data_IF_425203722016
#
_entry.id   IF_425203722016
#
_cell.length_a   1.000
_cell.length_b   1.000
_cell.length_c   1.000
_cell.angle_alpha   90.00
_cell.angle_beta   90.00
_cell.angle_gamma   90.00
#
_symmetry.space_group_name_H-M   'P 1'
#
loop_
_entity.id
_entity.type
_entity.pdbx_description
1 polymer ?
#
# COMPACT_ATOMS: atom_id res chain seq x y z
N UNK A 1 -21.64 30.72 -14.14
CA UNK A 1 -20.79 29.71 -14.79
C UNK A 1 -19.98 28.81 -13.75
N UNK A 2 -21.05 27.57 -13.31
CA UNK A 2 -20.93 26.78 -12.39
C UNK A 2 -20.53 25.32 -13.34
N UNK A 3 -19.12 24.94 -13.16
CA UNK A 3 -18.34 23.73 -13.95
C UNK A 3 -19.05 22.81 -13.41
N UNK A 4 -19.64 21.80 -13.69
CA UNK A 4 -20.03 20.67 -13.10
C UNK A 4 -18.85 19.61 -14.16
N UNK A 5 -17.84 19.01 -12.94
CA UNK A 5 -17.30 17.65 -13.85
C UNK A 5 -17.91 16.58 -13.81
N UNK A 6 -18.84 16.29 -15.18
CA UNK A 6 -19.15 14.84 -14.93
C UNK A 6 -17.94 14.01 -15.53
N UNK A 7 -17.22 14.01 -14.44
CA UNK A 7 -16.10 12.80 -14.92
C UNK A 7 -17.24 11.78 -15.02
N UNK A 8 -17.27 10.89 -16.37
CA UNK A 8 -18.09 9.49 -16.68
C UNK A 8 -17.34 8.36 -16.46
N UNK A 9 -17.33 7.81 -15.74
CA UNK A 9 -16.90 6.73 -14.56
C UNK A 9 -17.77 5.09 -15.34
N UNK A 10 -17.36 4.98 -16.64
CA UNK A 10 -17.86 4.34 -17.44
C UNK A 10 -17.51 2.77 -17.07
N UNK A 11 -18.77 2.35 -16.66
CA UNK A 11 -19.08 0.64 -16.41
C UNK A 11 -17.89 0.22 -17.42
N UNK A 12 -16.72 -0.28 -16.73
CA UNK A 12 -15.57 -1.36 -17.45
C UNK A 12 -16.24 -2.48 -16.46
N UNK A 13 -17.41 -3.40 -17.06
CA UNK A 13 -17.27 -4.70 -17.43
C UNK A 13 -16.37 -6.00 -16.42
N UNK A 14 -16.71 -5.77 -14.90
CA UNK A 14 -16.39 -7.86 -14.26
C UNK A 14 -14.51 -7.98 -14.38
N UNK A 15 -13.96 -7.20 -14.20
CA UNK A 15 -12.30 -6.51 -13.39
C UNK A 15 -12.29 -5.88 -12.49
N UNK A 16 -12.37 -6.21 -11.07
CA UNK A 16 -12.10 -5.71 -10.04
C UNK A 16 -11.03 -5.12 -9.87
N UNK A 17 -11.20 -3.63 -10.95
CA UNK A 17 -10.50 -2.51 -11.06
C UNK A 17 -10.33 -1.86 -9.61
N UNK A 18 -9.43 -1.37 -9.41
CA UNK A 18 -8.81 -1.01 -7.89
C UNK A 18 -9.49 0.64 -7.78
N UNK A 19 -10.35 0.65 -7.19
CA UNK A 19 -10.70 2.04 -6.65
C UNK A 19 -9.63 3.58 -7.13
N UNK A 20 -9.56 4.09 -7.84
CA UNK A 20 -8.69 5.39 -8.19
C UNK A 20 -7.87 5.24 -6.67
N UNK A 21 -8.60 5.31 -5.71
CA UNK A 21 -8.15 5.70 -4.33
C UNK A 21 -6.90 4.86 -3.91
N UNK A 22 -6.76 3.38 -4.29
CA UNK A 22 -6.53 2.54 -3.99
C UNK A 22 -4.81 2.63 -4.48
N UNK A 23 -5.09 2.99 -6.18
CA UNK A 23 -3.64 3.24 -6.96
C UNK A 23 -3.23 4.36 -6.26
N UNK A 24 -3.34 5.53 -6.04
CA UNK A 24 -3.03 6.82 -5.36
C UNK A 24 -2.08 6.24 -3.67
N UNK A 25 -3.31 5.47 -3.12
CA UNK A 25 -2.82 4.86 -1.99
C UNK A 25 -1.37 3.86 -1.76
N UNK A 26 -1.61 2.94 -2.93
CA UNK A 26 -0.37 2.52 -3.05
C UNK A 26 1.16 3.16 -3.22
N UNK A 27 1.06 4.13 -3.88
CA UNK A 27 1.98 4.75 -4.47
C UNK A 27 2.72 5.62 -3.47
N UNK A 28 1.92 6.39 -2.34
CA UNK A 28 2.26 6.92 -1.24
C UNK A 28 2.94 5.98 -0.65
N UNK A 29 2.69 4.89 -0.20
CA UNK A 29 2.90 3.78 0.70
C UNK A 29 4.40 3.23 0.31
N UNK A 30 4.47 2.89 -1.19
CA UNK A 30 5.50 2.40 -1.78
C UNK A 30 6.70 4.15 -1.54
N UNK A 31 6.24 4.95 -1.66
CA UNK A 31 7.06 6.01 -1.44
C UNK A 31 7.90 6.30 -0.11
N UNK A 32 6.47 6.05 0.78
CA UNK A 32 7.18 6.24 2.25
C UNK A 32 8.28 4.78 2.68
N UNK A 33 7.87 3.90 2.15
CA UNK A 33 8.95 2.56 1.80
C UNK A 33 10.11 2.83 2.01
N UNK A 34 10.40 3.45 0.48
CA UNK A 34 11.62 3.51 -0.08
C UNK A 34 12.28 4.70 0.62
N UNK A 35 11.49 5.94 1.49
CA UNK A 35 12.50 6.97 2.20
C UNK A 35 12.22 6.69 3.37
N UNK A 36 11.93 5.54 3.76
CA UNK A 36 11.95 4.88 5.32
C UNK A 36 13.13 4.26 5.35
N UNK A 37 13.66 3.43 4.37
CA UNK A 37 14.55 2.73 4.11
C UNK A 37 15.99 3.13 3.68
N UNK A 38 15.62 4.58 2.94
CA UNK A 38 17.02 6.06 2.91
C UNK A 38 17.42 6.38 4.18
N UNK A 39 16.11 6.49 4.79
CA UNK A 39 16.79 7.13 6.22
C UNK A 39 16.84 5.88 7.23
N UNK A 40 17.09 4.96 6.90
CA UNK A 40 17.08 3.75 8.12
C UNK A 40 16.10 3.92 9.52
N UNK A 41 14.83 4.52 8.65
CA UNK A 41 14.01 4.52 9.72
C UNK A 41 12.94 2.99 9.63
N UNK A 42 13.67 2.53 10.32
CA UNK A 42 12.85 1.19 10.99
C UNK A 42 11.60 0.72 11.33
N UNK A 43 10.95 1.75 11.94
CA UNK A 43 9.67 2.03 11.98
C UNK A 43 8.98 2.44 11.19
N UNK A 44 9.21 3.36 10.44
CA UNK A 44 8.37 3.84 9.07
C UNK A 44 8.84 2.57 7.89
N UNK A 45 9.57 1.71 7.89
CA UNK A 45 9.99 0.77 6.92
C UNK A 45 8.67 -0.13 7.41
N UNK A 46 8.70 -0.91 8.85
CA UNK A 46 7.36 -1.91 9.23
C UNK A 46 6.42 -1.12 9.04
N UNK A 47 5.91 0.12 9.50
CA UNK A 47 4.50 0.85 9.26
C UNK A 47 4.14 0.75 7.73
N UNK A 48 5.04 0.92 7.17
CA UNK A 48 4.74 1.22 5.38
C UNK A 48 4.43 -0.25 4.92
N UNK A 49 5.81 -0.98 5.12
CA UNK A 49 5.37 -2.73 4.61
C UNK A 49 4.32 -3.01 4.88
N UNK A 50 3.83 -3.03 6.70
CA UNK A 50 2.06 -3.41 7.34
C UNK A 50 0.89 -3.17 6.41
N UNK A 51 0.87 -2.10 5.71
CA UNK A 51 -0.74 -0.96 5.03
C UNK A 51 0.25 -1.39 3.75
N UNK A 52 1.31 -1.56 3.16
CA UNK A 52 1.06 -2.47 1.74
C UNK A 52 0.54 -3.10 1.66
N UNK A 53 0.98 -4.52 2.89
CA UNK A 53 0.35 -6.11 3.15
C UNK A 53 -0.63 -5.38 3.07
N UNK A 54 -1.78 -4.95 3.63
CA UNK A 54 -3.29 -5.07 4.37
C UNK A 54 -4.11 -4.63 2.90
N UNK A 55 -2.81 -3.44 1.97
CA UNK A 55 -3.69 -3.26 1.16
C UNK A 55 -3.61 -3.90 -0.16
N UNK A 56 -2.67 -4.31 -0.19
CA UNK A 56 -2.18 -5.85 -1.19
C UNK A 56 -3.87 -6.85 -1.06
N UNK A 57 -3.66 -7.39 0.31
CA UNK A 57 -4.69 -8.25 0.86
C UNK A 57 -6.26 -8.19 -0.07
N UNK A 58 -6.81 -6.55 0.49
CA UNK A 58 -7.62 -5.99 -0.09
C UNK A 58 -8.20 -5.71 -1.40
N UNK A 59 -6.76 -5.81 -2.23
CA UNK A 59 -7.17 -6.03 -3.78
C UNK A 59 -7.30 -7.16 -4.37
N UNK A 60 -7.05 -8.10 -3.13
CA UNK A 60 -7.15 -9.75 -3.49
C UNK A 60 -5.91 -10.52 -3.95
N UNK A 61 -4.83 -9.78 -3.71
CA UNK A 61 -3.34 -10.11 -3.91
C UNK A 61 -2.78 -10.63 -2.66
N UNK A 62 -3.45 -11.98 -2.48
CA UNK A 62 -3.45 -12.68 -0.91
C UNK A 62 -1.85 -13.32 -0.53
N UNK A 63 -1.24 -12.73 -0.99
CA UNK A 63 0.23 -13.89 -1.58
C UNK A 63 1.19 -12.90 -1.28
N UNK A 64 1.10 -11.68 -1.94
CA UNK A 64 1.86 -10.26 -1.91
C UNK A 64 1.46 -9.75 -0.87
N UNK A 65 0.62 -9.49 -0.31
CA UNK A 65 0.02 -9.39 0.71
C UNK A 65 0.48 -9.85 2.16
N UNK A 66 0.45 -11.33 1.85
CA UNK A 66 1.50 -11.96 3.29
C UNK A 66 2.57 -11.55 2.81
N UNK A 67 3.47 -11.73 1.86
CA UNK A 67 4.82 -11.36 2.39
C UNK A 67 5.03 -9.73 2.32
N UNK A 68 4.65 -8.94 2.48
CA UNK A 68 4.94 -7.66 2.67
C UNK A 68 4.69 -7.64 4.39
N UNK A 69 3.51 -8.26 4.95
CA UNK A 69 3.44 -8.45 6.65
C UNK A 69 4.36 -9.06 7.12
N UNK A 70 5.08 -10.02 6.29
CA UNK A 70 6.12 -11.08 6.91
C UNK A 70 7.04 -10.03 7.22
N UNK A 71 7.67 -9.28 6.00
CA UNK A 71 8.83 -8.27 6.42
C UNK A 71 8.63 -7.21 6.96
N UNK A 72 7.86 -6.92 7.62
CA UNK A 72 7.14 -5.77 8.54
C UNK A 72 7.57 -6.66 9.69
N UNK A 73 6.97 -8.24 9.62
CA UNK A 73 7.15 -8.90 11.28
C UNK A 73 8.48 -9.10 11.45
N UNK A 74 9.50 -9.31 10.52
CA UNK A 74 10.83 -9.31 10.58
C UNK A 74 11.62 -8.01 11.18
N UNK A 75 11.46 -7.07 10.32
CA UNK A 75 12.14 -6.08 10.74
C UNK A 75 11.90 -5.22 12.31
N UNK A 76 10.50 -5.55 12.20
CA UNK A 76 9.73 -5.41 14.10
C UNK A 76 10.49 -6.31 14.83
N UNK A 77 10.82 -7.29 14.50
CA UNK A 77 11.94 -8.74 15.36
C UNK A 77 12.93 -8.33 15.16
N UNK A 78 14.21 -7.68 14.35
CA UNK A 78 15.30 -7.53 14.18
C UNK A 78 15.49 -6.29 15.69
N UNK A 79 14.58 -5.42 15.92
CA UNK A 79 14.63 -4.49 16.23
C UNK A 79 14.00 -4.18 17.27
N UNK A 80 13.16 -5.00 17.66
CA UNK A 80 12.66 -5.45 19.12
C UNK A 80 13.58 -6.07 19.75
N UNK A 81 13.91 -6.96 19.54
CA UNK A 81 14.49 -8.08 20.18
C UNK A 81 15.78 -8.54 19.91
N UNK A 82 16.65 -7.94 18.50
CA UNK A 82 18.11 -7.89 18.18
C UNK A 82 19.08 -6.90 19.41
#
# INVERSE_FOLDING_TARGET
NRHVFITERVRYLKHDVPSLDTVVEEDKLRKRLVLAQQQRDWKGEAQALLQLGQLMKWKGFSELGDELLEQSAVVLRDHTFG
#
